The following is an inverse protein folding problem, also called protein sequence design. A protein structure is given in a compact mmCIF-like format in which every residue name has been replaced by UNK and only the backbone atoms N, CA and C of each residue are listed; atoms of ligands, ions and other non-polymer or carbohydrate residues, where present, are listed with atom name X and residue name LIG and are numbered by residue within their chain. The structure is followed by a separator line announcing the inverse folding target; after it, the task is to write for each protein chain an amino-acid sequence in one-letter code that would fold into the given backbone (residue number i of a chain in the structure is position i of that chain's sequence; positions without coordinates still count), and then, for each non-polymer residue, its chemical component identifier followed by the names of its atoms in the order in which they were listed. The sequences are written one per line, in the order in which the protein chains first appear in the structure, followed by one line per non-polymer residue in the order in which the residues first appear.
data_IF_504531166366
#
_entry.id   IF_504531166366
#
_cell.length_a   1.000
_cell.length_b   1.000
_cell.length_c   1.000
_cell.angle_alpha   90.00
_cell.angle_beta   90.00
_cell.angle_gamma   90.00
#
_symmetry.space_group_name_H-M   'P 1'
#
loop_
_entity.id
_entity.type
_entity.pdbx_description
1 polymer ?
#
# COMPACT_ATOMS: atom_id res chain seq x y z
N UNK A 1 -9.41 21.11 -13.24
CA UNK A 1 -8.53 20.15 -12.79
C UNK A 1 -9.96 19.58 -11.74
N UNK A 2 -10.08 17.86 -12.39
CA UNK A 2 -10.85 16.74 -11.68
C UNK A 2 -9.94 16.77 -10.01
N UNK A 3 -10.53 17.03 -9.16
CA UNK A 3 -9.92 16.44 -7.41
C UNK A 3 -9.81 15.11 -7.19
N UNK A 4 -8.77 14.81 -6.95
CA UNK A 4 -8.10 13.29 -7.06
C UNK A 4 -9.02 13.33 -5.26
N UNK A 5 -8.82 11.50 -5.33
CA UNK A 5 -9.56 10.77 -4.06
C UNK A 5 -8.84 10.40 -3.54
N UNK A 6 -8.54 10.11 -2.05
CA UNK A 6 -7.87 9.38 -1.42
C UNK A 6 -8.64 8.52 -0.40
N UNK A 7 -8.32 7.03 -0.58
CA UNK A 7 -8.88 6.10 0.32
C UNK A 7 -7.66 5.65 1.63
N UNK A 8 -8.51 5.65 2.71
CA UNK A 8 -7.27 5.00 3.47
C UNK A 8 -7.89 3.68 4.01
N UNK A 9 -6.89 3.00 3.63
CA UNK A 9 -7.58 1.03 3.77
C UNK A 9 -6.42 0.45 4.31
N UNK A 10 -7.24 -0.53 5.34
CA UNK A 10 -6.18 -1.56 6.23
C UNK A 10 -5.61 -2.70 5.28
N UNK A 11 -4.16 -3.08 5.04
CA UNK A 11 -4.14 -4.39 3.99
C UNK A 11 -4.44 -5.62 4.85
N UNK A 12 -4.65 -5.83 5.94
CA UNK A 12 -5.35 -6.96 6.97
C UNK A 12 -3.59 -7.25 7.37
N UNK A 13 -3.64 -8.54 7.97
CA UNK A 13 -2.16 -9.07 8.06
C UNK A 13 -1.32 -9.98 8.20
N UNK A 14 -2.14 -9.82 6.16
CA UNK A 14 -1.21 -10.44 5.13
C UNK A 14 -1.92 -10.99 3.99
N UNK A 15 -2.45 -12.25 4.45
CA UNK A 15 -3.46 -13.12 3.40
C UNK A 15 -4.34 -12.19 3.12
N UNK A 16 -4.41 -12.11 1.47
CA UNK A 16 -5.54 -11.46 0.64
C UNK A 16 -6.76 -11.53 0.94
N UNK A 17 -7.18 -12.86 1.50
CA UNK A 17 -8.45 -13.26 1.80
C UNK A 17 -9.14 -12.03 3.02
N UNK A 18 -8.44 -11.81 3.58
CA UNK A 18 -8.48 -11.40 4.97
C UNK A 18 -9.12 -9.55 4.20
N UNK A 19 -8.57 -9.09 3.16
CA UNK A 19 -8.94 -7.62 2.52
C UNK A 19 -10.69 -7.63 2.72
N UNK A 20 -11.31 -6.54 3.27
CA UNK A 20 -12.50 -5.88 2.88
C UNK A 20 -12.82 -6.07 1.74
N UNK A 21 -14.38 -5.92 1.05
CA UNK A 21 -15.00 -6.00 -0.30
C UNK A 21 -14.91 -4.23 -0.64
N UNK A 22 -14.70 -3.89 0.37
CA UNK A 22 -14.53 -1.85 0.07
C UNK A 22 -12.89 -1.83 0.05
N UNK A 23 -11.97 -2.26 0.41
CA UNK A 23 -10.41 -2.12 0.47
C UNK A 23 -10.13 -2.57 -1.22
N UNK A 24 -10.90 -3.69 -1.11
CA UNK A 24 -10.38 -4.49 -2.55
C UNK A 24 -10.67 -3.49 -3.93
N UNK A 25 -12.20 -3.62 -3.41
CA UNK A 25 -12.89 -2.60 -4.78
C UNK A 25 -12.29 -1.23 -4.86
N UNK A 26 -11.96 -0.62 -3.76
CA UNK A 26 -10.84 0.66 -3.86
C UNK A 26 -9.55 0.39 -5.07
N UNK A 27 -8.57 -0.88 -4.47
CA UNK A 27 -7.45 -1.65 -4.94
C UNK A 27 -7.96 -1.49 -6.70
N UNK A 28 -9.07 -2.15 -7.11
CA UNK A 28 -9.20 -2.50 -8.34
C UNK A 28 -9.73 -1.46 -9.64
N UNK A 29 -9.32 -0.16 -9.11
CA UNK A 29 -9.79 0.97 -9.15
C UNK A 29 -8.54 1.97 -8.74
N UNK A 30 -7.74 1.92 -8.49
CA UNK A 30 -6.49 2.81 -8.42
C UNK A 30 -5.76 2.99 -9.15
N UNK A 31 -5.52 4.13 -9.62
CA UNK A 31 -4.43 4.79 -10.59
C UNK A 31 -3.00 4.74 -10.18
N UNK A 32 -2.89 4.91 -8.16
CA UNK A 32 -1.71 4.43 -7.76
C UNK A 32 -1.67 3.65 -6.23
N UNK A 33 -1.37 2.95 -5.70
CA UNK A 33 -1.11 2.44 -4.60
C UNK A 33 -0.06 2.96 -3.64
N UNK A 34 -0.29 3.58 -2.08
CA UNK A 34 0.51 4.36 -1.77
C UNK A 34 0.92 2.85 -0.64
N UNK A 35 2.40 2.53 0.07
CA UNK A 35 2.36 1.45 0.60
C UNK A 35 3.65 1.08 1.67
N UNK A 36 3.26 0.51 2.64
CA UNK A 36 4.71 1.00 3.82
C UNK A 36 4.64 -1.42 3.78
N UNK A 37 5.76 -1.05 4.72
CA UNK A 37 6.41 -2.89 4.73
C UNK A 37 5.67 -3.34 5.38
N UNK A 38 4.69 -3.14 6.28
CA UNK A 38 3.31 -4.05 6.79
C UNK A 38 2.63 -4.43 5.34
N UNK A 39 2.21 -3.90 4.25
CA UNK A 39 1.85 -4.27 3.29
C UNK A 39 2.29 -5.55 2.88
N UNK A 40 1.37 -7.03 2.11
CA UNK A 40 1.90 -8.21 2.24
C UNK A 40 2.23 -7.92 0.79
N UNK A 41 3.02 -8.90 0.21
CA UNK A 41 3.97 -8.94 -1.22
C UNK A 41 2.58 -9.55 -2.30
N UNK A 42 2.31 -10.43 -1.78
CA UNK A 42 0.93 -11.70 -2.34
C UNK A 42 0.06 -10.29 -2.42
N UNK A 43 -0.66 -9.32 -2.12
CA UNK A 43 -1.65 -8.30 -2.04
C UNK A 43 -0.91 -7.38 -3.35
N UNK A 44 -0.18 -6.44 -2.91
CA UNK A 44 0.75 -5.50 -3.59
C UNK A 44 1.28 -5.95 -5.43
N UNK A 45 1.62 -7.55 -5.21
CA UNK A 45 2.22 -7.95 -7.04
C UNK A 45 0.86 -8.05 -7.46
N UNK A 46 -0.03 -8.86 -7.14
CA UNK A 46 -1.54 -8.69 -7.68
C UNK A 46 -2.23 -7.17 -8.22
N UNK A 47 -1.62 -5.91 -7.54
CA UNK A 47 -2.17 -5.00 -8.47
C UNK A 47 -1.49 -4.37 -9.64
N UNK A 48 -2.16 -4.24 -10.28
CA UNK A 48 -1.92 -3.50 -11.69
C UNK A 48 -1.89 -2.15 -11.93
N UNK A 49 -1.09 -1.41 -11.22
CA UNK A 49 -1.57 -0.13 -11.30
C UNK A 49 -0.21 0.69 -10.13
N UNK A 50 -0.13 1.84 -10.43
CA UNK A 50 1.42 2.72 -9.60
C UNK A 50 1.45 2.46 -8.42
N UNK A 51 2.88 1.81 -8.13
CA UNK A 51 3.21 1.58 -6.66
C UNK A 51 4.33 2.07 -6.11
N UNK A 52 3.90 2.61 -5.00
CA UNK A 52 4.77 3.74 -4.94
C UNK A 52 5.11 3.21 -2.97
N UNK A 53 6.04 2.55 -2.80
CA UNK A 53 6.99 2.23 -1.77
C UNK A 53 7.28 3.67 -0.36
N UNK A 54 6.72 3.47 0.83
CA UNK A 54 6.90 4.61 1.89
C UNK A 54 7.33 3.97 2.87
N UNK A 55 7.77 2.75 3.04
CA UNK A 55 8.13 2.05 4.39
C UNK A 55 9.26 2.66 4.70
N UNK A 56 9.69 2.51 5.97
CA UNK A 56 10.72 2.39 6.56
C UNK A 56 11.59 0.83 6.76
N UNK A 57 12.59 0.46 6.48
CA UNK A 57 12.85 -0.83 7.01
C UNK A 57 14.15 -0.29 8.17
N UNK A 58 13.76 -0.92 9.51
CA UNK A 58 14.82 -0.53 11.04
C UNK A 58 16.07 -1.13 10.44
N UNK A 59 16.62 -0.91 10.45
CA UNK A 59 18.07 -1.27 9.92
C UNK A 59 18.64 -0.48 8.87
N UNK A 60 18.44 0.33 8.14
CA UNK A 60 18.80 1.19 7.40
C UNK A 60 18.91 3.05 7.91
N UNK A 61 20.04 2.67 8.63
CA UNK A 61 20.14 4.34 9.15
C UNK A 61 20.26 4.92 8.35
N UNK A 62 19.60 5.79 7.38
CA UNK A 62 19.52 6.90 6.49
C UNK A 62 20.33 8.32 7.07
N UNK A 63 20.77 8.17 8.10
CA UNK A 63 21.72 9.14 9.05
C UNK A 63 22.05 8.85 10.33
N UNK A 64 23.49 9.05 10.19
CA UNK A 64 24.05 9.09 11.63
C UNK A 64 23.74 9.75 12.09
N UNK A 65 22.99 10.21 13.26
CA UNK A 65 22.89 11.05 14.47
C UNK A 65 24.51 11.53 14.37
N UNK A 66 24.96 12.80 14.21
CA UNK A 66 25.85 13.42 15.04
C UNK A 66 25.42 14.59 15.58
#
# INVERSE_FOLDING_TARGET
MKKGMVYLAGAGPGDPDLLTLKALAALERADCVIYDYLASPAIINWLDCEKIYVGKQGGEHTLSQG
#
